data_IF_465679251204
#
_entry.id   IF_465679251204
#
_cell.length_a   1.000
_cell.length_b   1.000
_cell.length_c   1.000
_cell.angle_alpha   90.00
_cell.angle_beta   90.00
_cell.angle_gamma   90.00
#
_symmetry.space_group_name_H-M   'P 1'
#
loop_
_entity.id
_entity.type
_entity.pdbx_description
1 polymer ?
#
# COMPACT_ATOMS: atom_id res chain seq x y z
N UNK A 1 -5.73 -10.64 -12.78
CA UNK A 1 -6.24 -10.60 -11.49
C UNK A 1 -6.06 -9.49 -10.46
N UNK A 2 -6.39 -8.73 -9.71
CA UNK A 2 -6.40 -7.59 -9.03
C UNK A 2 -5.66 -8.43 -7.56
N UNK A 3 -5.07 -7.83 -6.80
CA UNK A 3 -4.61 -8.24 -5.59
C UNK A 3 -6.02 -7.85 -4.63
N UNK A 4 -6.30 -9.17 -3.91
CA UNK A 4 -7.55 -8.73 -2.65
C UNK A 4 -6.22 -8.12 -1.80
N UNK A 5 -7.82 -7.28 -1.09
CA UNK A 5 -7.63 -7.74 0.05
C UNK A 5 -7.16 -8.92 1.72
N UNK A 6 -7.96 -9.80 1.45
CA UNK A 6 -7.30 -10.98 1.91
C UNK A 6 -6.03 -11.40 1.37
N UNK A 7 -5.40 -11.12 0.43
CA UNK A 7 -4.32 -11.79 0.15
C UNK A 7 -3.12 -10.32 0.38
N UNK A 8 -3.57 -9.14 0.75
CA UNK A 8 -2.72 -8.48 1.51
C UNK A 8 -2.34 -8.03 2.75
N UNK A 9 -3.66 -8.59 3.45
CA UNK A 9 -3.50 -8.42 4.88
C UNK A 9 -2.12 -9.98 5.81
N UNK A 10 -1.82 -10.49 5.75
CA UNK A 10 -0.51 -10.93 6.54
C UNK A 10 0.32 -10.05 6.32
N UNK A 11 0.45 -9.55 4.85
CA UNK A 11 1.91 -8.74 5.23
C UNK A 11 1.59 -7.08 5.78
N UNK A 12 0.06 -6.47 5.96
CA UNK A 12 -0.17 -5.71 6.61
C UNK A 12 0.15 -5.59 8.11
N UNK A 13 -0.42 -7.49 8.77
CA UNK A 13 0.05 -7.80 10.14
C UNK A 13 1.64 -7.98 10.45
N UNK A 14 1.86 -7.76 9.77
CA UNK A 14 3.40 -7.74 9.95
C UNK A 14 4.16 -6.30 10.03
N UNK A 15 4.04 -5.66 9.08
CA UNK A 15 4.64 -4.37 8.92
C UNK A 15 3.63 -3.57 10.48
N UNK A 16 3.11 -3.86 10.70
CA UNK A 16 2.13 -3.23 11.90
C UNK A 16 2.72 -3.90 13.67
N UNK A 17 2.84 -4.94 13.65
CA UNK A 17 3.96 -5.98 14.48
C UNK A 17 5.24 -4.99 14.86
N UNK A 18 5.84 -4.88 13.34
CA UNK A 18 7.50 -4.11 13.41
C UNK A 18 7.16 -2.75 13.53
N UNK A 19 5.95 -2.09 13.44
CA UNK A 19 5.94 -0.71 14.24
C UNK A 19 5.46 -1.17 15.78
N UNK A 20 4.37 -2.12 16.10
CA UNK A 20 4.71 -2.06 17.49
C UNK A 20 5.73 -2.27 18.11
N UNK A 21 6.46 -3.37 17.47
CA UNK A 21 8.11 -4.00 18.15
C UNK A 21 8.79 -2.91 18.92
N UNK A 22 9.08 -1.89 17.48
CA UNK A 22 9.94 -0.59 17.08
C UNK A 22 9.37 0.74 17.41
N UNK A 23 8.68 1.27 18.18
CA UNK A 23 7.32 2.53 17.76
C UNK A 23 8.42 3.62 18.09
N UNK A 24 9.61 3.88 18.73
CA UNK A 24 10.69 4.70 18.33
C UNK A 24 11.35 4.70 17.75
N UNK A 25 11.59 3.82 16.91
CA UNK A 25 12.19 3.97 15.67
C UNK A 25 11.79 5.20 14.15
N UNK A 26 13.04 6.34 14.36
CA UNK A 26 12.64 6.88 13.45
C UNK A 26 12.35 6.83 11.67
N UNK A 27 12.56 6.01 11.38
CA UNK A 27 11.71 5.49 10.33
C UNK A 27 10.34 5.47 9.97
N UNK A 28 9.73 5.49 10.93
CA UNK A 28 8.13 6.00 11.00
C UNK A 28 7.92 7.35 10.96
N UNK A 29 8.27 7.96 11.20
CA UNK A 29 8.12 9.62 11.67
C UNK A 29 8.95 10.29 9.98
N UNK A 30 9.70 9.42 9.32
CA UNK A 30 10.49 9.74 8.04
C UNK A 30 9.40 9.23 7.48
N UNK A 31 8.83 8.44 7.49
CA UNK A 31 7.57 7.74 6.49
C UNK A 31 6.71 8.45 6.40
N UNK A 32 6.10 9.25 7.61
CA UNK A 32 5.02 10.02 8.10
C UNK A 32 5.58 11.49 7.29
N UNK A 33 6.54 11.49 6.75
CA UNK A 33 6.92 13.07 6.84
C UNK A 33 6.83 12.92 4.84
N UNK A 34 7.41 11.52 4.42
CA UNK A 34 7.19 11.32 2.99
C UNK A 34 5.63 11.24 2.78
N UNK A 35 4.97 10.81 3.03
CA UNK A 35 3.05 10.97 2.96
C UNK A 35 2.90 12.17 3.36
N UNK A 36 3.14 12.96 4.12
CA UNK A 36 2.43 14.35 4.19
C UNK A 36 3.45 15.39 3.07
N UNK A 37 4.25 14.82 2.82
CA UNK A 37 5.17 15.93 1.26
C UNK A 37 4.52 15.35 0.09
N UNK A 38 3.77 14.10 0.13
CA UNK A 38 2.85 13.74 -1.36
C UNK A 38 1.56 14.11 -1.16
N UNK A 39 0.90 14.17 0.18
CA UNK A 39 -0.27 14.89 0.41
C UNK A 39 -0.06 16.33 -0.04
N UNK A 40 1.37 17.14 0.75
CA UNK A 40 1.11 18.51 0.42
C UNK A 40 1.11 19.02 -1.18
N UNK A 41 1.85 18.01 -1.90
CA UNK A 41 2.08 18.10 -3.54
C UNK A 41 0.73 17.82 -4.11
N UNK A 42 0.08 16.79 -3.61
CA UNK A 42 -1.56 16.39 -4.51
C UNK A 42 -2.41 18.07 -4.25
N UNK A 43 -2.49 18.81 -2.69
CA UNK A 43 -3.26 19.73 -2.25
C UNK A 43 -2.64 20.83 -3.49
N UNK A 44 -1.22 21.26 -3.28
CA UNK A 44 -0.85 22.51 -4.24
C UNK A 44 -1.62 21.94 -5.84
N UNK A 45 -1.67 20.92 -6.44
CA UNK A 45 -2.25 21.01 -7.67
C UNK A 45 -3.50 20.75 -8.04
N UNK A 46 -4.42 20.76 -6.65
CA UNK A 46 -5.57 21.36 -6.61
C UNK A 46 -5.96 22.50 -6.72
N UNK A 47 -5.00 23.29 -5.90
CA UNK A 47 -4.85 24.91 -5.45
C UNK A 47 -4.86 25.45 -6.79
N UNK A 48 -3.65 24.93 -7.73
CA UNK A 48 -3.49 25.42 -8.66
C UNK A 48 -4.85 25.24 -9.95
N UNK A 49 -5.65 24.27 -9.98
CA UNK A 49 -6.40 24.24 -10.83
C UNK A 49 -7.65 25.46 -10.19
N UNK A 50 -8.00 25.13 -9.23
CA UNK A 50 -8.69 26.21 -8.60
C UNK A 50 -8.68 27.56 -9.03
N UNK A 51 -7.76 28.05 -8.74
CA UNK A 51 -6.94 28.95 -9.61
C UNK A 51 -7.10 29.13 -11.02
N UNK A 52 -7.81 28.51 -11.46
CA UNK A 52 -7.67 28.78 -13.07
C UNK A 52 -6.51 28.27 -13.73
N UNK A 53 -5.67 27.66 -13.64
CA UNK A 53 -4.40 27.49 -14.23
C UNK A 53 -4.72 26.18 -15.16
N UNK A 54 -4.73 25.81 -16.47
CA UNK A 54 -4.80 25.03 -17.49
C UNK A 54 -4.48 23.39 -16.54
N UNK A 55 -4.70 22.44 -16.39
CA UNK A 55 -3.99 21.27 -15.85
C UNK A 55 -4.54 20.05 -16.54
N UNK A 56 -3.79 18.77 -16.55
CA UNK A 56 -4.14 17.42 -17.22
C UNK A 56 -5.44 16.70 -16.40
N UNK A 57 -6.61 16.61 -16.75
CA UNK A 57 -7.52 16.13 -16.28
C UNK A 57 -7.06 14.57 -15.23
N UNK A 58 -5.69 13.91 -15.49
CA UNK A 58 -5.68 12.81 -14.75
C UNK A 58 -4.46 13.37 -13.57
N UNK A 59 -3.83 14.67 -14.08
CA UNK A 59 -2.96 15.29 -12.79
C UNK A 59 -4.12 15.46 -11.77
N UNK A 60 -5.40 16.03 -11.89
CA UNK A 60 -6.29 16.51 -11.47
C UNK A 60 -7.22 15.54 -10.31
N UNK A 61 -7.34 14.63 -11.26
CA UNK A 61 -8.21 13.60 -10.36
C UNK A 61 -7.16 12.64 -9.57
N UNK A 62 -5.67 12.35 -9.94
CA UNK A 62 -5.17 11.33 -8.96
C UNK A 62 -4.68 12.46 -7.63
N UNK A 63 -4.66 13.63 -7.93
CA UNK A 63 -4.34 14.85 -7.05
C UNK A 63 -5.11 14.88 -6.00
N UNK A 64 -6.63 14.54 -6.42
CA UNK A 64 -7.93 14.69 -5.66
C UNK A 64 -7.88 12.91 -4.85
N UNK A 65 -7.92 12.12 -5.60
CA UNK A 65 -7.65 10.99 -4.96
C UNK A 65 -6.85 11.14 -3.58
N UNK A 66 -5.71 11.37 -3.86
CA UNK A 66 -4.49 11.32 -2.69
C UNK A 66 -4.80 12.33 -1.88
N UNK A 67 -5.57 13.25 -1.51
CA UNK A 67 -6.38 14.16 -0.32
C UNK A 67 -7.12 13.49 0.08
N UNK A 68 -7.98 13.05 -0.87
CA UNK A 68 -9.33 12.59 -0.09
C UNK A 68 -8.99 11.63 0.69
N UNK A 69 -7.57 10.41 0.14
CA UNK A 69 -7.29 9.11 1.06
C UNK A 69 -7.05 10.03 2.16
N UNK A 70 -5.94 11.21 2.40
CA UNK A 70 -5.49 12.06 3.52
C UNK A 70 -6.46 12.24 4.49
N UNK A 71 -7.65 13.04 4.41
CA UNK A 71 -8.76 13.13 5.10
C UNK A 71 -9.06 12.31 5.21
N UNK A 72 -9.96 10.60 4.65
CA UNK A 72 -10.33 10.17 4.80
C UNK A 72 -9.31 8.67 5.99
N UNK A 73 -8.17 8.50 5.66
CA UNK A 73 -7.58 7.24 6.34
C UNK A 73 -6.52 7.59 6.49
N UNK A 74 -6.48 7.41 7.88
CA UNK A 74 -5.21 7.48 8.62
C UNK A 74 -3.79 7.01 8.26
N UNK A 75 -3.07 7.70 8.47
CA UNK A 75 -1.61 8.13 8.13
C UNK A 75 -1.00 6.37 8.20
N UNK A 76 -1.11 5.99 9.14
CA UNK A 76 -0.38 4.64 9.55
C UNK A 76 -1.20 3.28 8.68
N UNK A 77 -2.03 3.27 8.41
CA UNK A 77 -2.98 2.57 7.42
C UNK A 77 -2.31 2.72 6.09
N UNK A 78 -2.51 3.66 5.68
CA UNK A 78 -1.57 4.30 4.37
C UNK A 78 -0.09 3.50 3.78
N UNK A 79 0.51 4.03 5.07
CA UNK A 79 2.01 3.54 4.68
C UNK A 79 2.09 1.55 5.17
N UNK A 80 1.22 1.61 6.01
CA UNK A 80 1.19 -0.16 6.36
C UNK A 80 1.32 -1.01 4.72
N UNK A 81 -0.30 -0.29 4.27
CA UNK A 81 -0.66 -0.76 3.27
C UNK A 81 0.04 -0.36 1.77
N UNK A 82 0.80 0.45 2.09
CA UNK A 82 1.79 0.82 0.66
C UNK A 82 3.42 0.01 1.22
N UNK A 83 3.44 -0.04 2.10
CA UNK A 83 5.21 -0.85 2.82
C UNK A 83 4.43 -2.63 2.57
N UNK A 84 3.48 -2.55 2.97
CA UNK A 84 2.88 -4.48 2.71
C UNK A 84 2.87 -4.89 0.81
N UNK A 85 2.95 -3.74 0.43
CA UNK A 85 2.82 -4.09 -1.55
C UNK A 85 3.90 -4.47 -1.69
N UNK A 86 4.75 -3.77 -1.61
CA UNK A 86 6.56 -4.32 -1.51
C UNK A 86 6.56 -5.30 -1.43
N UNK A 87 6.55 -5.52 0.24
CA UNK A 87 6.83 -6.81 0.99
C UNK A 87 6.53 -7.87 -0.07
N UNK A 88 5.12 -8.19 -0.01
CA UNK A 88 4.44 -8.82 -1.00
C UNK A 88 5.29 -8.74 -2.97
N UNK A 89 5.66 -8.01 -3.36
CA UNK A 89 6.37 -7.90 -4.27
C UNK A 89 7.51 -8.20 -4.44
N UNK A 90 8.26 -8.53 -2.76
CA UNK A 90 9.59 -8.97 -3.13
C UNK A 90 9.70 -10.64 -2.77
N UNK A 91 8.55 -11.06 -1.87
CA UNK A 91 8.20 -12.54 -1.54
C UNK A 91 7.55 -13.57 -3.08
N UNK A 92 6.57 -12.55 -4.23
CA UNK A 92 5.85 -12.65 -4.73
C UNK A 92 6.08 -12.03 -6.19
N UNK A 93 7.26 -12.15 -6.71
CA UNK A 93 7.89 -11.57 -7.79
C UNK A 93 6.68 -12.01 -9.25
N UNK A 94 6.53 -13.09 -9.45
CA UNK A 94 5.80 -13.45 -10.28
C UNK A 94 4.04 -13.22 -10.48
N UNK A 95 3.70 -12.49 -8.88
CA UNK A 95 2.74 -11.99 -9.32
C UNK A 95 2.18 -10.73 -9.72
N UNK A 96 2.95 -9.78 -10.16
CA UNK A 96 3.85 -8.54 -10.75
C UNK A 96 4.68 -8.86 -11.93
N UNK A 97 3.94 -9.37 -13.04
CA UNK A 97 4.55 -9.26 -14.53
C UNK A 97 5.48 -7.88 -14.78
N UNK A 98 4.92 -6.82 -14.33
CA UNK A 98 6.11 -5.81 -14.85
C UNK A 98 5.75 -4.84 -13.69
N UNK A 99 6.68 -3.92 -13.61
CA UNK A 99 6.61 -2.97 -12.70
C UNK A 99 5.65 -1.93 -12.92
N UNK A 100 4.76 -1.51 -13.87
CA UNK A 100 3.60 -1.13 -14.41
C UNK A 100 2.59 -1.45 -14.02
N UNK A 101 2.42 -2.95 -14.07
CA UNK A 101 1.35 -4.03 -13.26
C UNK A 101 1.43 -3.79 -11.92
N UNK A 102 2.91 -3.97 -11.08
CA UNK A 102 3.00 -3.26 -9.58
C UNK A 102 2.29 -1.93 -9.02
N UNK A 103 2.69 -0.81 -10.10
CA UNK A 103 2.43 0.54 -9.78
C UNK A 103 0.69 0.60 -9.97
N UNK A 104 0.09 -0.06 -10.68
CA UNK A 104 -1.64 0.02 -10.96
C UNK A 104 -2.08 -0.55 -9.69
N UNK A 105 -1.76 -1.86 -9.38
CA UNK A 105 -2.34 -2.70 -8.05
C UNK A 105 -1.73 -1.48 -6.81
N UNK A 106 -0.78 -1.22 -6.43
CA UNK A 106 -0.38 -0.10 -5.29
C UNK A 106 -1.30 1.04 -5.34
N UNK A 107 -1.73 1.69 -6.73
CA UNK A 107 -2.91 2.85 -6.78
C UNK A 107 -4.10 2.17 -6.24
N UNK A 108 -4.39 0.99 -7.20
CA UNK A 108 -5.83 0.33 -6.70
C UNK A 108 -5.76 -0.06 -5.41
N UNK A 109 -4.85 -0.31 -4.39
CA UNK A 109 -4.81 -0.75 -3.39
C UNK A 109 -4.70 0.43 -1.97
N UNK A 110 -4.14 1.42 -2.37
CA UNK A 110 -4.32 2.87 -1.82
C UNK A 110 -5.75 3.54 -2.24
N UNK A 111 -6.50 3.34 -2.99
CA UNK A 111 -7.61 4.37 -3.58
C UNK A 111 -8.52 3.84 -2.82
N UNK A 112 -8.46 1.99 -2.56
CA UNK A 112 -9.24 1.69 -2.00
C UNK A 112 -9.70 1.09 -0.69
N UNK A 113 -8.90 2.51 -0.08
CA UNK A 113 -8.80 2.36 1.29
C UNK A 113 -10.10 3.32 2.08
N UNK A 114 -10.33 4.31 0.83
CA UNK A 114 -11.84 4.91 1.31
C UNK A 114 -13.01 4.26 0.58
N UNK A 115 -13.98 4.25 1.74
CA UNK A 115 -15.14 3.32 0.64
C UNK A 115 -15.92 4.80 -0.32
N UNK A 116 -15.77 6.29 -0.34
CA UNK A 116 -16.27 7.50 -1.07
C UNK A 116 -15.36 7.45 -2.27
N UNK A 117 -14.82 6.42 -2.90
CA UNK A 117 -14.06 5.85 -3.83
C UNK A 117 -15.31 4.89 -4.87
N UNK A 118 -15.80 4.31 -4.07
CA UNK A 118 -16.95 3.23 -4.60
C UNK A 118 -18.64 3.90 -4.53
N UNK A 119 -18.98 3.77 -5.97
CA UNK A 119 -20.42 3.94 -5.85
C UNK A 119 -20.94 2.30 -5.33
N UNK A 120 -22.45 2.74 -5.27
CA UNK A 120 -22.86 1.27 -4.70
C UNK A 120 -23.96 1.28 -6.06
N UNK A 121 -24.57 0.20 -6.27
CA UNK A 121 -25.27 -0.23 -6.93
C UNK A 121 -26.19 -1.08 -5.76
N UNK A 122 -27.53 -1.61 -5.91
CA UNK A 122 -28.44 -2.49 -5.32
C UNK A 122 -28.43 -4.15 -6.32
N UNK A 123 -27.68 -5.07 -5.96
CA UNK A 123 -27.94 -5.91 -6.66
C UNK A 123 -29.26 -7.03 -6.32
N UNK A 124 -30.12 -7.04 -7.31
CA UNK A 124 -31.55 -7.73 -7.33
C UNK A 124 -31.12 -9.24 -7.00
N UNK A 125 -30.09 -9.85 -7.75
CA UNK A 125 -30.23 -11.33 -7.66
C UNK A 125 -29.45 -11.49 -6.08
N UNK A 126 -28.73 -11.05 -6.01
CA UNK A 126 -27.75 -11.30 -4.61
C UNK A 126 -28.60 -10.74 -2.95
N UNK A 127 -29.30 -9.46 -3.62
CA UNK A 127 -30.49 -8.89 -2.51
C UNK A 127 -29.77 -8.10 -1.52
N UNK A 128 -28.30 -7.64 -1.97
CA UNK A 128 -27.41 -6.65 -1.13
C UNK A 128 -26.64 -5.60 -1.93
N UNK A 129 -26.68 -4.89 -1.46
CA UNK A 129 -25.63 -3.88 -1.99
C UNK A 129 -24.49 -3.94 -2.49
N UNK A 130 -23.72 -3.73 -3.38
CA UNK A 130 -22.21 -3.95 -4.08
C UNK A 130 -21.53 -2.62 -4.16
N UNK A 131 -20.56 -2.90 -4.06
CA UNK A 131 -19.77 -1.74 -4.35
C UNK A 131 -18.73 -1.22 -5.91
N UNK A 132 -19.32 -0.83 -6.52
CA UNK A 132 -18.78 -0.79 -7.63
C UNK A 132 -17.95 0.00 -7.80
N UNK A 133 -16.79 0.01 -7.96
CA UNK A 133 -15.73 1.38 -7.94
C UNK A 133 -15.74 1.71 -9.48
N UNK A 134 -16.25 3.10 -9.53
CA UNK A 134 -15.85 3.45 -10.96
C UNK A 134 -14.20 3.10 -11.59
N UNK A 135 -14.49 2.92 -12.51
CA UNK A 135 -12.71 2.45 -13.68
C UNK A 135 -12.21 3.69 -13.57
N UNK A 136 -10.82 3.40 -13.56
CA UNK A 136 -10.00 4.89 -13.35
C UNK A 136 -9.43 4.62 -14.62
N UNK A 137 -8.99 5.99 -15.59
CA UNK A 137 -7.90 6.16 -16.09
C UNK A 137 -6.68 5.27 -15.95
N UNK A 138 -6.12 4.74 -16.50
CA UNK A 138 -5.00 4.33 -16.54
C UNK A 138 -3.96 4.97 -16.44
N UNK A 139 -4.14 6.07 -16.78
CA UNK A 139 -2.89 7.60 -16.19
C UNK A 139 -2.93 8.40 -15.13
N UNK A 140 -4.61 8.39 -14.97
CA UNK A 140 -4.90 8.77 -13.44
C UNK A 140 -3.91 7.42 -12.27
N UNK A 141 -4.04 6.39 -12.29
CA UNK A 141 -3.58 5.45 -11.83
C UNK A 141 -1.96 5.29 -11.51
N UNK A 142 -1.46 5.68 -12.86
CA UNK A 142 0.15 5.42 -13.01
C UNK A 142 0.54 7.17 -12.31
N UNK A 143 -0.50 8.42 -12.34
CA UNK A 143 0.28 9.47 -11.11
C UNK A 143 -0.50 9.10 -10.14
N UNK A 144 -1.29 8.50 -9.36
CA UNK A 144 -1.04 7.83 -7.80
C UNK A 144 0.27 6.92 -7.09
N UNK A 145 0.11 6.17 -8.44
CA UNK A 145 1.64 5.27 -7.94
C UNK A 145 2.55 5.46 -7.77
N UNK A 146 2.61 6.89 -8.71
CA UNK A 146 4.56 7.33 -8.85
C UNK A 146 5.00 7.92 -7.46
N UNK A 147 3.97 8.94 -6.79
CA UNK A 147 4.57 9.72 -5.43
C UNK A 147 4.65 8.55 -4.68
N UNK A 148 3.65 7.75 -4.43
CA UNK A 148 3.53 6.54 -3.59
C UNK A 148 5.14 5.81 -3.39
N UNK A 149 5.33 5.54 -4.50
CA UNK A 149 6.43 4.38 -5.01
C UNK A 149 7.45 5.18 -4.63
N UNK A 150 8.03 6.36 -4.85
CA UNK A 150 8.93 7.44 -4.47
C UNK A 150 9.08 7.65 -3.20
N UNK A 151 7.97 7.79 -2.40
CA UNK A 151 8.07 7.85 -0.93
C UNK A 151 8.57 6.80 -0.07
N UNK A 152 7.83 5.64 -0.62
CA UNK A 152 7.89 4.44 0.10
C UNK A 152 8.81 2.90 -0.34
N UNK A 153 9.15 3.18 -1.80
CA UNK A 153 10.06 1.91 -2.05
C UNK A 153 11.19 1.54 -1.26
N UNK A 154 11.78 2.28 -1.21
CA UNK A 154 13.19 1.66 -0.64
C UNK A 154 12.83 1.34 1.06
N UNK A 155 12.12 1.94 1.57
CA UNK A 155 11.69 1.18 2.57
C UNK A 155 11.31 0.10 2.59
N UNK A 156 10.13 -0.04 1.66
CA UNK A 156 9.30 -1.89 1.47
C UNK A 156 10.35 -2.60 1.20
N UNK A 157 11.14 -2.37 0.44
CA UNK A 157 12.10 -2.98 -0.17
C UNK A 157 13.33 -3.73 1.20
N UNK A 158 13.85 -2.57 1.87
CA UNK A 158 14.35 -3.05 2.83
C UNK A 158 14.02 -3.57 4.26
N UNK A 159 12.67 -3.50 3.96
CA UNK A 159 11.88 -4.33 5.15
C UNK A 159 11.28 -5.83 4.13
N UNK A 160 11.20 -5.81 3.06
CA UNK A 160 10.74 -7.24 2.69
C UNK A 160 12.33 -7.80 3.22
N UNK A 161 13.89 -7.51 2.66
CA UNK A 161 14.90 -7.69 3.37
C UNK A 161 15.05 -8.54 4.89
N UNK A 162 14.89 -7.54 6.01
CA UNK A 162 14.36 -7.52 7.32
C UNK A 162 13.68 -9.38 7.49
N UNK A 163 12.13 -9.30 6.49
CA UNK A 163 11.33 -10.22 6.65
C UNK A 163 11.83 -11.72 7.04
N UNK A 164 12.83 -12.09 5.20
CA UNK A 164 13.39 -12.74 4.83
C UNK A 164 14.32 -13.38 5.66
N UNK A 165 15.25 -12.40 6.33
CA UNK A 165 16.77 -12.70 7.45
C UNK A 165 15.51 -13.10 8.95
N UNK A 166 14.88 -12.29 9.16
CA UNK A 166 13.99 -12.75 10.53
C UNK A 166 13.60 -14.44 10.14
N UNK A 167 12.79 -14.53 9.34
CA UNK A 167 12.22 -15.77 8.77
C UNK A 167 13.31 -16.83 8.58
N UNK A 168 14.65 -16.53 8.25
CA UNK A 168 15.94 -17.73 8.05
C UNK A 168 15.96 -17.65 9.35
N UNK A 169 16.18 -16.94 10.33
CA UNK A 169 16.32 -17.23 11.93
C UNK A 169 15.40 -18.24 12.60
N UNK A 170 13.94 -17.63 12.14
CA UNK A 170 13.31 -18.86 12.86
C UNK A 170 13.25 -20.42 12.56
N UNK A 171 13.31 -20.61 10.85
CA UNK A 171 13.32 -21.88 10.79
C UNK A 171 14.90 -22.53 11.26
N UNK A 172 15.83 -22.14 11.23
CA UNK A 172 16.81 -22.44 11.84
C UNK A 172 17.29 -22.83 13.09
N UNK A 173 16.33 -22.20 14.28
CA UNK A 173 15.99 -22.42 15.72
C UNK A 173 15.25 -23.22 15.53
N UNK A 174 13.91 -23.23 15.04
CA UNK A 174 13.48 -24.55 14.77
C UNK A 174 13.81 -25.85 14.10
N UNK A 175 14.87 -26.13 13.28
CA UNK A 175 15.55 -26.85 12.94
C UNK A 175 16.65 -27.05 13.99
N UNK A 176 17.37 -26.36 15.00
CA UNK A 176 17.78 -26.77 16.09
C UNK A 176 17.10 -27.37 17.19
N UNK A 177 16.32 -26.96 17.30
CA UNK A 177 15.39 -27.41 18.64
C UNK A 177 14.79 -28.73 18.07
N UNK A 178 14.60 -29.49 17.11
CA UNK A 178 13.93 -30.23 16.46
C UNK A 178 14.95 -31.43 16.69
N UNK A 179 16.27 -31.14 16.24
CA UNK A 179 17.34 -31.89 16.27
C UNK A 179 17.53 -32.52 17.81
N UNK A 180 17.60 -30.94 18.22
CA UNK A 180 17.76 -31.69 20.11
C UNK A 180 16.61 -32.38 20.81
N UNK A 181 15.44 -32.28 20.66
CA UNK A 181 14.73 -32.77 20.63
C UNK A 181 14.83 -34.75 19.99
N UNK A 182 14.99 -34.77 19.00
CA UNK A 182 15.36 -36.37 18.39
C UNK A 182 16.37 -36.60 19.16
N UNK A 183 17.68 -36.18 20.01
CA UNK A 183 18.48 -36.41 20.25
C UNK A 183 18.36 -36.74 22.07
N UNK A 184 17.32 -36.81 22.11
CA UNK A 184 16.51 -36.80 23.74
C UNK A 184 15.79 -38.41 23.91
N UNK A 185 15.86 -39.41 22.77
CA UNK A 185 14.87 -40.31 22.26
C UNK A 185 15.82 -41.44 21.81
#
# INVERSE_FOLDING_TARGET
MGITVGQLRPYIRRIIARRQKNPSNLVWEVLEARWEAVVTNARNILNERERGRAMSSYQSQAAYHLVRIANDVPNAVVIATSLAMFVMREEHTRLFKTDKSFLYQLARRIRGLTDKNAGTYWDNKSGKLKLVYRDILPGTLELIAKPLFDAFAVAGVRLAELDKRDEKQLIAERERLAAAIKEMV
#
